data_IF_619555316633
#
_entry.id   IF_619555316633
#
_cell.length_a   1.000
_cell.length_b   1.000
_cell.length_c   1.000
_cell.angle_alpha   90.00
_cell.angle_beta   90.00
_cell.angle_gamma   90.00
#
_symmetry.space_group_name_H-M   'P 1'
#
loop_
_entity.id
_entity.type
_entity.pdbx_description
1 polymer ?
#
# COMPACT_ATOMS: atom_id res chain seq x y z
N UNK A 1 -3.48 -17.88 -0.09
CA UNK A 1 -1.80 -17.42 0.58
C UNK A 1 -2.31 -17.53 2.18
N UNK A 2 -1.33 -17.30 3.11
CA UNK A 2 -1.16 -17.61 4.88
C UNK A 2 -0.64 -15.71 5.10
N UNK A 3 -1.45 -15.20 5.84
CA UNK A 3 -1.37 -13.78 5.31
C UNK A 3 -1.15 -13.67 7.62
N UNK A 4 -0.42 -12.66 7.99
CA UNK A 4 -0.56 -12.46 9.39
C UNK A 4 -0.98 -10.91 9.34
N UNK A 5 -1.98 -10.75 10.04
CA UNK A 5 -2.70 -9.38 10.62
C UNK A 5 -1.95 -9.32 11.46
N UNK A 6 -1.43 -8.07 11.80
CA UNK A 6 -1.36 -7.39 13.05
C UNK A 6 -2.52 -7.02 13.84
N UNK A 7 -3.04 -7.75 14.46
CA UNK A 7 -4.85 -7.11 15.02
C UNK A 7 -4.43 -6.16 16.39
N UNK A 8 -3.44 -5.64 16.86
CA UNK A 8 -3.55 -4.39 17.86
C UNK A 8 -2.52 -3.50 17.02
N UNK A 9 -2.92 -3.40 15.75
CA UNK A 9 -1.88 -2.38 15.02
C UNK A 9 -3.09 -1.33 14.59
N UNK A 10 -3.63 -0.33 15.03
CA UNK A 10 -4.26 0.85 14.62
C UNK A 10 -5.21 1.82 15.73
N UNK A 11 -5.89 2.48 15.16
CA UNK A 11 -6.58 3.38 16.19
C UNK A 11 -7.84 2.85 16.41
N UNK A 12 -8.49 1.63 15.54
CA UNK A 12 -9.76 1.22 16.03
C UNK A 12 -9.00 -0.85 16.34
N UNK A 13 -8.25 -0.95 16.55
CA UNK A 13 -7.74 -2.16 16.68
C UNK A 13 -8.15 -2.39 18.41
N UNK A 14 -8.23 -3.39 18.34
CA UNK A 14 -8.08 -4.53 18.12
C UNK A 14 -9.64 -5.07 16.94
N UNK A 15 -10.55 -4.53 17.38
CA UNK A 15 -12.18 -4.62 17.07
C UNK A 15 -12.75 -4.84 15.38
N UNK A 16 -12.05 -3.68 14.51
CA UNK A 16 -11.95 -3.11 13.58
C UNK A 16 -11.20 -4.20 12.57
N UNK A 17 -9.78 -4.33 12.80
CA UNK A 17 -9.27 -5.04 12.71
C UNK A 17 -9.79 -6.98 12.54
N UNK A 18 -10.01 -7.14 13.52
CA UNK A 18 -10.67 -8.57 13.73
C UNK A 18 -11.98 -8.85 12.73
N UNK A 19 -12.58 -7.64 12.78
CA UNK A 19 -14.15 -7.97 11.90
C UNK A 19 -13.50 -8.36 10.51
N UNK A 20 -12.56 -7.10 9.84
CA UNK A 20 -12.02 -7.48 8.47
C UNK A 20 -11.48 -8.64 8.69
N UNK A 21 -10.30 -8.77 9.24
CA UNK A 21 -9.95 -10.33 9.15
C UNK A 21 -10.94 -11.41 8.54
N UNK A 22 -11.82 -11.36 10.16
CA UNK A 22 -13.45 -12.57 9.85
C UNK A 22 -13.85 -12.49 8.32
N UNK A 23 -14.10 -11.25 8.14
CA UNK A 23 -14.93 -11.27 7.13
C UNK A 23 -13.98 -11.38 5.64
N UNK A 24 -12.58 -10.86 5.69
CA UNK A 24 -11.76 -11.39 4.38
C UNK A 24 -12.13 -12.93 4.41
N UNK A 25 -11.68 -13.64 5.71
CA UNK A 25 -11.44 -15.07 5.73
C UNK A 25 -12.69 -15.49 5.07
N UNK A 26 -14.20 -15.57 5.34
CA UNK A 26 -15.47 -15.79 5.31
C UNK A 26 -15.26 -15.47 3.65
N UNK A 27 -14.65 -14.71 2.87
CA UNK A 27 -14.41 -14.14 1.12
C UNK A 27 -13.30 -15.40 0.34
N UNK A 28 -12.43 -15.29 1.19
CA UNK A 28 -11.04 -16.03 0.14
C UNK A 28 -10.93 -17.50 1.52
N UNK A 29 -11.66 -18.67 2.06
CA UNK A 29 -11.45 -19.79 2.37
C UNK A 29 -10.40 -20.09 1.81
N UNK A 30 -9.52 -20.04 0.78
CA UNK A 30 -8.60 -20.36 0.75
C UNK A 30 -7.51 -19.68 1.09
N UNK A 31 -7.30 -18.77 1.52
CA UNK A 31 -6.40 -18.08 2.12
C UNK A 31 -6.58 -18.54 3.80
N UNK A 32 -5.30 -18.80 4.20
CA UNK A 32 -5.56 -18.64 6.01
C UNK A 32 -4.99 -17.26 6.43
N UNK A 33 -5.43 -16.86 7.84
CA UNK A 33 -5.53 -15.87 8.08
C UNK A 33 -4.92 -16.11 9.20
N UNK A 34 -3.81 -15.52 9.83
CA UNK A 34 -2.61 -15.40 11.34
C UNK A 34 -2.90 -14.23 12.09
N UNK A 35 -4.42 -13.87 13.03
CA UNK A 35 -4.65 -12.73 14.22
C UNK A 35 -3.64 -12.73 14.69
N UNK A 36 -2.58 -11.32 15.14
CA UNK A 36 -1.39 -11.86 15.88
C UNK A 36 -2.07 -10.96 16.95
N UNK A 37 -1.76 -11.41 17.97
CA UNK A 37 -1.95 -10.40 19.20
C UNK A 37 -2.28 -11.13 20.30
N UNK A 38 -2.04 -10.09 21.52
CA UNK A 38 -2.48 -10.64 22.87
C UNK A 38 -3.57 -11.54 23.02
N UNK A 39 -3.77 -12.61 23.32
CA UNK A 39 -4.86 -13.42 23.67
C UNK A 39 -6.19 -13.26 24.00
N UNK A 40 -5.80 -12.15 25.02
CA UNK A 40 -6.66 -11.81 26.06
C UNK A 40 -7.29 -10.74 25.40
N UNK A 41 -7.17 -9.92 24.75
CA UNK A 41 -7.47 -9.13 24.03
C UNK A 41 -7.97 -9.26 22.59
N UNK A 42 -7.89 -10.37 22.37
CA UNK A 42 -8.74 -10.94 20.80
C UNK A 42 -9.45 -11.70 20.81
N UNK A 43 -9.45 -13.16 21.67
CA UNK A 43 -10.67 -13.53 21.77
C UNK A 43 -11.96 -13.26 22.62
N UNK A 44 -12.34 -12.37 23.06
CA UNK A 44 -13.35 -11.66 23.46
C UNK A 44 -14.00 -11.02 22.31
N UNK A 45 -13.56 -10.36 21.27
CA UNK A 45 -14.00 -9.33 20.22
C UNK A 45 -13.82 -9.96 18.72
N UNK A 46 -13.42 -11.97 19.06
CA UNK A 46 -13.62 -12.47 17.35
C UNK A 46 -14.75 -12.94 17.88
N UNK A 47 -15.78 -12.92 18.59
CA UNK A 47 -17.33 -13.47 18.82
C UNK A 47 -17.46 -15.06 18.82
N UNK A 48 -18.60 -15.88 18.40
CA UNK A 48 -18.54 -17.42 17.96
C UNK A 48 -18.40 -17.72 16.93
N UNK A 49 -18.29 -17.28 15.94
CA UNK A 49 -18.77 -17.43 14.62
C UNK A 49 -17.14 -17.25 13.78
N UNK A 50 -16.35 -17.88 14.27
CA UNK A 50 -14.88 -17.98 13.97
C UNK A 50 -14.70 -18.66 11.65
N UNK A 51 -14.66 -18.23 10.96
CA UNK A 51 -14.08 -19.09 9.99
C UNK A 51 -13.04 -19.97 10.24
N UNK A 52 -13.13 -21.60 9.82
CA UNK A 52 -12.23 -22.35 10.10
C UNK A 52 -10.54 -22.07 9.29
N UNK A 53 -10.20 -20.98 8.53
CA UNK A 53 -9.43 -20.71 8.14
C UNK A 53 -8.67 -19.44 8.83
N UNK A 54 -9.24 -18.77 10.09
CA UNK A 54 -8.32 -17.81 10.73
C UNK A 54 -8.08 -18.90 12.16
N UNK A 55 -6.66 -18.45 12.61
CA UNK A 55 -6.18 -18.87 13.49
C UNK A 55 -5.51 -17.92 14.35
N UNK A 56 -5.31 -17.78 15.70
CA UNK A 56 -4.66 -16.62 16.70
C UNK A 56 -3.19 -17.63 16.78
N UNK A 57 -2.49 -16.56 16.68
CA UNK A 57 -1.14 -16.40 17.30
C UNK A 57 -0.88 -15.57 18.37
N UNK A 58 -0.22 -16.29 19.45
CA UNK A 58 -0.36 -14.93 20.35
C UNK A 58 1.17 -13.80 20.71
N UNK A 59 0.54 -13.00 20.95
CA UNK A 59 1.93 -11.98 21.09
C UNK A 59 1.60 -10.78 22.42
N UNK A 60 2.77 -10.16 22.78
CA UNK A 60 2.70 -9.15 23.91
C UNK A 60 2.61 -7.64 23.26
N UNK A 61 1.11 -6.92 23.43
CA UNK A 61 1.28 -5.81 23.20
C UNK A 61 1.25 -5.39 21.49
N UNK A 62 1.43 -3.52 21.53
CA UNK A 62 1.54 -3.48 20.42
C UNK A 62 2.59 -2.44 20.38
N UNK A 63 3.21 -1.68 19.26
CA UNK A 63 4.27 -0.69 19.10
C UNK A 63 2.99 0.44 18.56
N UNK A 64 3.03 1.84 19.87
CA UNK A 64 1.76 2.58 19.29
C UNK A 64 2.54 3.90 18.55
N UNK A 65 1.58 4.95 18.17
CA UNK A 65 1.72 5.82 17.02
C UNK A 65 2.65 6.74 16.92
N UNK A 66 3.18 7.26 18.42
CA UNK A 66 4.28 8.16 19.18
C UNK A 66 5.18 7.63 19.39
N UNK A 67 6.03 6.30 19.20
CA UNK A 67 7.09 5.84 19.76
C UNK A 67 8.64 5.80 18.57
N UNK A 68 9.22 6.07 19.11
CA UNK A 68 10.70 5.64 17.92
C UNK A 68 10.62 4.18 17.09
N UNK A 69 10.03 4.01 16.23
CA UNK A 69 10.03 2.46 15.14
C UNK A 69 11.00 1.76 15.30
N UNK A 70 12.25 2.05 15.52
CA UNK A 70 13.67 0.93 15.34
C UNK A 70 13.17 0.80 16.87
N UNK A 71 13.92 1.29 17.32
CA UNK A 71 13.41 1.20 18.77
C UNK A 71 12.81 0.72 19.51
N UNK A 72 11.65 1.07 19.20
CA UNK A 72 10.44 0.27 19.90
C UNK A 72 10.43 -1.46 19.60
N UNK A 73 10.73 -1.72 18.31
CA UNK A 73 10.69 -2.93 17.39
C UNK A 73 12.14 -3.78 18.17
N UNK A 74 12.95 -2.81 18.57
CA UNK A 74 14.04 -3.70 19.10
C UNK A 74 13.86 -4.05 20.82
N UNK A 75 13.15 -3.20 21.52
CA UNK A 75 12.76 -3.11 22.72
C UNK A 75 11.54 -4.06 23.00
N UNK A 76 10.65 -4.69 22.13
CA UNK A 76 9.49 -5.78 21.97
C UNK A 76 9.44 -6.34 21.42
N UNK A 77 10.73 -7.23 21.01
CA UNK A 77 10.49 -8.46 20.23
C UNK A 77 9.11 -9.35 20.21
N UNK A 78 8.73 -8.84 21.33
CA UNK A 78 7.22 -10.15 21.18
C UNK A 78 6.13 -8.98 20.84
N UNK A 79 6.37 -7.62 20.47
CA UNK A 79 5.03 -6.82 19.95
C UNK A 79 3.94 -7.86 18.78
N UNK A 80 2.97 -7.35 18.25
CA UNK A 80 1.97 -8.11 17.37
C UNK A 80 3.25 -7.89 16.09
N UNK A 81 3.19 -6.56 15.80
CA UNK A 81 4.24 -6.23 14.26
C UNK A 81 5.12 -7.06 14.09
N UNK A 82 5.90 -7.12 15.36
CA UNK A 82 7.34 -8.14 15.39
C UNK A 82 7.47 -9.70 14.96
N UNK A 83 6.04 -10.12 15.90
CA UNK A 83 5.81 -11.67 15.79
C UNK A 83 5.50 -11.74 14.43
N UNK A 84 4.62 -10.89 13.97
CA UNK A 84 3.85 -10.97 12.43
C UNK A 84 4.73 -11.27 11.31
N UNK A 85 5.84 -9.88 11.59
CA UNK A 85 6.93 -10.19 10.81
C UNK A 85 7.96 -11.17 11.03
N UNK A 86 8.04 -11.38 12.09
CA UNK A 86 8.88 -12.95 12.09
C UNK A 86 8.12 -14.19 11.18
N UNK A 87 6.94 -14.27 11.21
CA UNK A 87 6.06 -15.31 10.72
C UNK A 87 6.37 -15.30 9.48
N UNK A 88 6.69 -13.87 8.71
CA UNK A 88 6.84 -13.76 7.20
C UNK A 88 8.22 -14.52 6.77
N UNK A 89 9.19 -13.88 7.62
CA UNK A 89 10.76 -14.12 7.58
C UNK A 89 11.13 -15.90 7.59
N UNK A 90 10.29 -16.61 8.42
CA UNK A 90 10.54 -17.70 8.68
C UNK A 90 9.85 -19.29 7.60
N UNK A 91 8.49 -18.08 7.29
CA UNK A 91 7.98 -18.71 5.73
C UNK A 91 6.70 -19.26 6.26
N UNK A 92 6.32 -19.32 7.84
CA UNK A 92 4.71 -19.32 8.12
C UNK A 92 3.81 -18.73 7.53
N UNK A 93 4.11 -17.31 7.49
CA UNK A 93 3.32 -16.39 6.60
C UNK A 93 3.94 -16.17 5.33
N UNK A 94 2.77 -15.76 4.15
CA UNK A 94 3.58 -15.19 2.69
C UNK A 94 3.52 -13.32 2.92
N UNK A 95 2.83 -13.26 3.73
CA UNK A 95 1.82 -11.87 3.70
C UNK A 95 1.87 -11.02 4.99
N UNK A 96 2.31 -9.64 5.36
CA UNK A 96 1.99 -9.18 6.44
C UNK A 96 0.63 -7.65 6.39
N UNK A 97 -0.09 -7.47 7.34
CA UNK A 97 -1.02 -6.51 7.34
C UNK A 97 -0.60 -6.14 8.43
N UNK A 98 -0.59 -4.66 8.71
CA UNK A 98 -0.56 -3.37 9.71
C UNK A 98 -1.40 -2.50 9.60
N UNK A 99 -2.52 -2.08 10.49
CA UNK A 99 -2.77 -0.58 10.51
C UNK A 99 -2.31 0.27 11.28
N UNK A 100 -1.24 -0.53 12.20
CA UNK A 100 -0.42 0.85 13.12
C UNK A 100 0.20 1.37 12.72
N UNK A 101 1.75 2.31 13.17
CA UNK A 101 2.37 2.84 12.73
C UNK A 101 3.11 2.11 11.51
N UNK A 102 2.81 2.92 10.57
CA UNK A 102 3.43 3.18 9.41
C UNK A 102 5.17 3.01 9.47
N UNK A 103 6.07 3.66 10.13
CA UNK A 103 7.12 3.96 10.27
C UNK A 103 7.31 2.47 11.21
N UNK A 104 6.73 1.55 12.13
CA UNK A 104 7.14 0.61 12.75
C UNK A 104 6.84 -0.47 12.07
N UNK A 105 5.58 -0.61 10.59
CA UNK A 105 6.00 -1.57 9.92
C UNK A 105 6.50 -1.61 8.85
N UNK A 106 7.33 -0.57 8.16
CA UNK A 106 8.56 -0.18 7.43
C UNK A 106 9.45 -0.80 8.27
N UNK A 107 10.45 -0.65 9.27
CA UNK A 107 11.28 -0.68 10.38
C UNK A 107 11.14 -2.67 10.25
N UNK A 108 9.88 -2.84 10.81
CA UNK A 108 9.18 -4.49 11.27
C UNK A 108 9.81 -5.28 9.30
N UNK A 109 9.51 -4.64 8.57
CA UNK A 109 9.80 -5.28 7.25
C UNK A 109 11.07 -5.30 6.68
N UNK A 110 11.92 -4.27 7.26
CA UNK A 110 13.34 -3.93 6.70
C UNK A 110 14.18 -4.47 7.56
N UNK A 111 13.72 -4.89 9.09
CA UNK A 111 15.04 -5.31 9.81
C UNK A 111 14.65 -6.90 10.19
N UNK A 112 13.34 -7.01 9.64
CA UNK A 112 12.86 -8.27 10.54
C UNK A 112 12.73 -9.53 9.26
N UNK A 113 12.10 -9.33 8.05
CA UNK A 113 11.55 -9.70 6.70
C UNK A 113 13.07 -9.34 6.04
N UNK A 114 13.73 -8.70 5.62
CA UNK A 114 14.54 -8.00 5.13
C UNK A 114 14.13 -7.74 3.83
N UNK A 115 15.27 -7.14 2.48
CA UNK A 115 15.46 -6.62 1.47
C UNK A 115 15.02 -7.60 0.02
N UNK A 116 14.38 -7.23 -1.10
CA UNK A 116 14.89 -8.37 -2.35
C UNK A 116 16.78 -7.75 -2.86
N UNK A 117 17.21 -8.08 -2.89
CA UNK A 117 17.84 -8.65 -3.63
C UNK A 117 18.53 -7.22 -5.12
N UNK A 118 19.56 -6.50 -4.62
CA UNK A 118 19.45 -5.55 -5.84
C UNK A 118 18.39 -4.45 -5.08
N UNK A 119 17.60 -4.20 -4.09
CA UNK A 119 16.82 -3.32 -3.95
C UNK A 119 17.54 -2.92 -2.78
N UNK A 120 17.94 -1.56 -2.61
CA UNK A 120 18.37 -0.53 -2.04
C UNK A 120 17.51 0.28 -0.98
N UNK A 121 17.12 0.35 -1.35
CA UNK A 121 15.03 1.16 -1.18
C UNK A 121 13.66 0.80 -1.48
N UNK A 122 12.78 0.33 -0.36
CA UNK A 122 11.94 -0.06 -0.55
C UNK A 122 10.99 1.56 -1.07
N UNK A 123 9.78 0.82 -1.38
CA UNK A 123 8.61 2.33 -1.38
C UNK A 123 7.50 1.61 -1.59
N UNK A 124 7.00 2.84 -0.59
CA UNK A 124 4.83 2.42 -0.51
C UNK A 124 4.40 2.57 -2.12
N UNK A 125 3.73 2.02 -2.10
CA UNK A 125 2.70 1.96 -3.60
C UNK A 125 1.73 2.10 -3.13
N UNK A 126 0.93 2.87 -3.52
CA UNK A 126 -0.36 3.47 -3.05
C UNK A 126 -1.05 3.66 -4.11
N UNK A 127 -2.38 3.05 -4.50
CA UNK A 127 -3.16 3.64 -5.48
C UNK A 127 -4.22 4.81 -5.04
N UNK A 128 -4.13 5.75 -6.10
CA UNK A 128 -4.60 6.70 -6.13
C UNK A 128 -5.71 6.60 -7.24
N UNK A 129 -6.99 6.83 -6.38
CA UNK A 129 -8.60 6.18 -6.71
C UNK A 129 -8.93 7.16 -7.55
N UNK A 130 -8.19 7.38 -9.12
CA UNK A 130 -8.93 8.46 -10.24
C UNK A 130 -9.79 7.81 -10.83
N UNK A 131 -10.76 8.02 -12.17
CA UNK A 131 -11.34 7.40 -12.83
C UNK A 131 -10.59 6.68 -13.31
N UNK A 132 -9.83 6.54 -13.82
CA UNK A 132 -8.23 5.41 -14.03
C UNK A 132 -7.76 5.45 -12.77
N UNK A 133 -8.00 4.42 -12.40
CA UNK A 133 -6.97 4.10 -10.82
C UNK A 133 -5.37 4.06 -11.69
N UNK A 134 -4.32 4.91 -10.79
CA UNK A 134 -2.91 4.82 -10.85
C UNK A 134 -2.00 4.46 -9.91
N UNK A 135 -1.39 3.13 -10.10
CA UNK A 135 -0.24 3.53 -8.74
C UNK A 135 0.76 4.41 -8.30
N UNK A 136 1.16 5.11 -7.71
CA UNK A 136 2.41 5.62 -6.94
C UNK A 136 3.12 5.24 -6.09
N UNK A 137 4.32 5.08 -6.58
CA UNK A 137 6.00 4.69 -6.15
C UNK A 137 6.72 5.95 -6.15
N UNK A 138 7.13 6.75 -4.91
CA UNK A 138 7.00 6.12 -3.75
C UNK A 138 5.84 6.92 -3.06
N UNK A 139 5.10 6.08 -2.09
CA UNK A 139 4.30 7.26 -1.39
C UNK A 139 4.62 7.81 0.18
N UNK A 140 6.36 7.71 0.42
CA UNK A 140 6.49 7.82 1.76
C UNK A 140 7.46 7.19 2.50
N UNK A 141 7.90 5.84 1.96
CA UNK A 141 9.15 5.27 2.36
C UNK A 141 10.53 5.65 2.23
N UNK A 142 10.83 6.14 1.17
CA UNK A 142 12.01 6.72 0.74
C UNK A 142 12.18 8.11 0.48
N UNK A 143 12.64 9.01 1.74
CA UNK A 143 12.17 10.40 1.46
C UNK A 143 13.52 11.08 0.56
N UNK A 144 14.72 10.40 0.21
CA UNK A 144 15.84 10.87 -0.65
C UNK A 144 16.32 9.42 -1.18
N UNK A 145 16.12 9.77 -2.48
CA UNK A 145 16.56 8.90 -3.91
C UNK A 145 17.49 8.86 -4.23
N UNK A 146 17.91 7.73 -4.70
CA UNK A 146 18.80 8.11 -6.25
C UNK A 146 18.97 7.57 -7.37
N UNK A 147 18.83 7.98 -8.75
CA UNK A 147 18.71 7.88 -9.72
C UNK A 147 17.97 5.98 -10.12
N UNK A 148 18.78 5.21 -9.74
CA UNK A 148 18.65 4.01 -9.48
C UNK A 148 17.52 3.36 -8.36
N UNK A 149 17.05 4.26 -7.47
CA UNK A 149 15.89 3.55 -6.91
C UNK A 149 15.02 4.03 -7.51
N UNK A 150 14.67 5.30 -8.27
CA UNK A 150 13.76 5.09 -9.08
C UNK A 150 13.51 4.20 -9.96
N UNK A 151 14.39 4.24 -10.98
CA UNK A 151 14.10 2.35 -11.79
C UNK A 151 13.54 1.53 -11.15
N UNK A 152 14.29 0.60 -9.91
CA UNK A 152 13.72 -0.31 -9.27
C UNK A 152 12.73 0.05 -8.88
N UNK A 153 11.80 1.64 -8.33
CA UNK A 153 10.49 1.30 -8.40
C UNK A 153 9.46 1.70 -9.32
N UNK A 154 10.17 1.78 -10.50
CA UNK A 154 9.46 1.82 -11.72
C UNK A 154 9.36 -0.07 -12.18
N UNK A 155 10.25 -0.93 -12.07
CA UNK A 155 10.20 -2.09 -12.18
C UNK A 155 9.05 -3.01 -11.33
N UNK A 156 9.88 -2.55 -10.18
CA UNK A 156 8.52 -3.20 -8.82
C UNK A 156 7.04 -2.93 -9.09
N UNK A 157 6.73 -1.09 -9.03
CA UNK A 157 5.61 -1.04 -9.60
C UNK A 157 5.27 -1.28 -11.11
N UNK A 158 5.43 -1.32 -11.92
CA UNK A 158 5.15 -1.91 -13.31
C UNK A 158 4.71 -3.25 -13.26
N UNK A 159 5.17 -4.37 -12.36
CA UNK A 159 4.93 -5.42 -12.33
C UNK A 159 4.10 -6.10 -11.12
N UNK A 160 4.10 -4.99 -10.48
CA UNK A 160 2.58 -5.06 -8.85
C UNK A 160 1.72 -4.50 -9.59
N UNK A 161 1.23 -3.35 -10.82
CA UNK A 161 0.19 -3.05 -11.22
C UNK A 161 0.02 -4.16 -11.96
N UNK A 162 0.72 -4.54 -13.13
CA UNK A 162 0.31 -5.82 -13.90
C UNK A 162 -0.79 -6.97 -13.05
N UNK A 163 -0.09 -7.43 -11.98
CA UNK A 163 -0.62 -8.61 -11.05
C UNK A 163 -2.46 -8.12 -10.34
N UNK A 164 -1.82 -6.55 -9.66
CA UNK A 164 -2.93 -5.73 -9.01
C UNK A 164 -4.11 -5.44 -9.83
N UNK A 165 -3.93 -4.87 -10.83
CA UNK A 165 -4.88 -4.78 -11.51
C UNK A 165 -5.31 -5.40 -12.99
N UNK A 166 -4.64 -6.44 -12.93
CA UNK A 166 -4.80 -7.12 -14.21
C UNK A 166 -5.08 -7.11 -14.91
N UNK A 167 -3.51 -6.12 -15.50
CA UNK A 167 -3.71 -6.21 -17.05
C UNK A 167 -2.99 -6.79 -17.86
N UNK A 168 -3.50 -6.38 -19.51
CA UNK A 168 -3.73 -7.39 -20.34
C UNK A 168 -2.32 -6.87 -21.44
N UNK A 169 -1.06 -6.71 -20.30
CA UNK A 169 0.43 -6.07 -21.17
C UNK A 169 0.87 -5.44 -20.08
N UNK A 170 1.98 -4.96 -20.51
CA UNK A 170 3.09 -4.44 -19.73
C UNK A 170 2.33 -2.76 -19.15
N UNK A 171 2.21 -2.87 -17.99
CA UNK A 171 2.29 -1.54 -17.25
C UNK A 171 2.89 -0.14 -17.68
N UNK A 172 1.97 1.22 -18.11
CA UNK A 172 2.64 2.46 -18.46
C UNK A 172 3.02 3.02 -17.33
N UNK A 173 4.62 3.28 -17.19
CA UNK A 173 4.82 3.86 -15.99
C UNK A 173 5.52 5.54 -16.60
N UNK A 174 5.37 6.56 -16.07
CA UNK A 174 6.04 7.70 -16.28
C UNK A 174 6.38 8.01 -14.80
N UNK A 175 7.12 9.33 -14.99
CA UNK A 175 8.26 9.87 -14.08
C UNK A 175 7.39 11.11 -13.42
N UNK A 176 6.98 11.51 -12.28
CA UNK A 176 6.30 12.51 -11.81
C UNK A 176 7.57 14.11 -11.71
N UNK A 177 7.29 14.88 -12.89
CA UNK A 177 8.35 16.28 -13.08
C UNK A 177 7.32 17.25 -13.12
N UNK A 178 8.16 18.56 -13.25
CA UNK A 178 7.64 20.06 -13.45
C UNK A 178 7.77 20.23 -14.78
N UNK A 179 7.42 19.00 -15.75
CA UNK A 179 7.13 19.09 -17.25
C UNK A 179 7.62 18.54 -18.09
N UNK A 180 6.92 17.86 -19.41
CA UNK A 180 7.49 17.10 -19.65
C UNK A 180 8.50 16.25 -20.68
N UNK A 181 8.97 17.60 -20.79
CA UNK A 181 10.47 17.24 -21.53
C UNK A 181 11.65 16.88 -20.99
N UNK A 182 12.41 16.10 -21.05
CA UNK A 182 13.31 15.02 -20.59
C UNK A 182 14.32 15.82 -19.80
N UNK A 183 14.68 17.51 -20.31
CA UNK A 183 15.75 18.26 -19.45
C UNK A 183 14.71 18.73 -18.23
N UNK A 184 13.59 18.52 -17.69
CA UNK A 184 13.07 19.37 -16.70
C UNK A 184 13.47 18.62 -15.42
N UNK A 185 13.00 19.38 -14.47
CA UNK A 185 13.14 19.00 -13.13
C UNK A 185 14.63 18.93 -12.46
N UNK A 186 14.74 18.14 -11.67
CA UNK A 186 15.79 17.77 -10.54
C UNK A 186 16.85 17.40 -11.19
N UNK A 187 18.41 17.45 -10.56
CA UNK A 187 19.13 16.45 -11.78
C UNK A 187 18.83 15.16 -11.28
N UNK A 188 18.01 14.76 -10.10
CA UNK A 188 17.40 13.55 -9.86
C UNK A 188 16.78 13.38 -11.19
N UNK A 189 15.56 13.85 -10.94
CA UNK A 189 14.51 13.79 -11.72
C UNK A 189 14.97 13.36 -13.77
N UNK A 190 16.13 14.03 -13.70
CA UNK A 190 16.83 13.90 -15.39
C UNK A 190 17.56 12.83 -15.34
N UNK A 191 18.33 12.49 -14.88
CA UNK A 191 18.96 11.22 -14.41
C UNK A 191 18.17 9.77 -14.36
N UNK A 192 17.07 9.72 -13.65
CA UNK A 192 16.38 8.85 -13.84
C UNK A 192 15.35 8.80 -14.60
N UNK A 193 14.71 9.53 -15.31
CA UNK A 193 14.56 10.03 -16.74
C UNK A 193 14.97 9.20 -17.89
N UNK A 194 16.58 9.58 -17.87
CA UNK A 194 17.56 8.46 -18.63
C UNK A 194 17.93 7.26 -18.60
N UNK A 195 17.72 6.82 -17.31
CA UNK A 195 17.81 5.55 -16.93
C UNK A 195 16.50 4.62 -17.19
N UNK A 196 15.28 5.30 -16.86
CA UNK A 196 14.10 4.86 -17.50
C UNK A 196 14.13 4.69 -18.94
N UNK A 197 14.42 5.58 -19.72
CA UNK A 197 14.38 5.59 -21.08
C UNK A 197 15.13 4.52 -21.87
N UNK A 198 16.51 4.44 -21.36
CA UNK A 198 16.88 3.27 -21.72
C UNK A 198 16.83 2.08 -21.20
N UNK A 199 15.98 1.71 -20.18
CA UNK A 199 16.17 0.32 -19.60
C UNK A 199 14.63 -0.85 -20.89
N UNK A 200 15.03 -1.56 -20.95
CA UNK A 200 14.34 -2.51 -21.21
C UNK A 200 13.12 -3.17 -20.25
N UNK A 201 13.41 -3.26 -19.67
CA UNK A 201 12.40 -3.43 -18.22
C UNK A 201 11.40 -3.00 -17.66
N UNK A 202 11.31 -1.96 -18.31
CA UNK A 202 10.09 -0.94 -18.18
C UNK A 202 9.49 -0.12 -19.47
N UNK A 203 8.06 -0.17 -19.51
CA UNK A 203 7.54 0.72 -20.90
C UNK A 203 7.32 2.37 -20.10
N UNK A 204 8.14 2.72 -20.38
CA UNK A 204 8.35 4.34 -19.82
C UNK A 204 7.73 4.93 -20.90
N UNK A 205 6.74 6.16 -20.90
CA UNK A 205 5.91 7.05 -21.03
C UNK A 205 6.19 8.31 -20.88
N UNK A 206 8.03 8.60 -20.24
CA UNK A 206 8.13 9.70 -20.18
C UNK A 206 7.44 10.45 -18.93
N UNK A 207 8.50 11.83 -18.63
CA UNK A 207 7.62 12.70 -17.62
C UNK A 207 5.92 12.81 -17.35
N UNK A 208 5.32 13.25 -16.58
CA UNK A 208 4.00 13.64 -16.07
C UNK A 208 4.12 14.51 -15.09
N UNK A 209 3.32 15.36 -15.79
CA UNK A 209 3.22 16.82 -14.67
C UNK A 209 1.76 16.13 -13.80
N UNK A 210 1.97 17.33 -12.80
CA UNK A 210 0.73 16.92 -11.36
C UNK A 210 -0.85 17.15 -11.64
N UNK A 211 -1.20 17.63 -12.74
CA UNK A 211 -2.11 17.92 -13.84
C UNK A 211 -2.68 16.72 -14.49
N UNK A 212 -1.40 15.91 -14.93
CA UNK A 212 -2.11 14.52 -15.76
C UNK A 212 -2.07 13.10 -15.14
N UNK A 213 -1.68 13.39 -13.66
CA UNK A 213 -1.75 12.63 -13.20
C UNK A 213 -3.03 11.28 -13.42
N UNK A 214 -3.99 12.26 -12.94
CA UNK A 214 -5.49 10.91 -13.42
C UNK A 214 -6.10 11.20 -14.85
N UNK A 215 -5.00 11.35 -15.90
CA UNK A 215 -5.49 11.33 -17.04
C UNK A 215 -5.65 10.11 -17.44
N UNK A 216 -5.69 8.40 -17.45
CA UNK A 216 -5.27 7.80 -17.57
C UNK A 216 -3.90 6.94 -18.56
N UNK A 217 -3.22 8.02 -19.04
CA UNK A 217 -2.10 8.03 -19.61
C UNK A 217 -0.62 6.95 -19.35
N UNK A 218 -0.96 6.99 -18.04
CA UNK A 218 0.09 5.62 -16.99
C UNK A 218 -0.94 4.71 -15.78
N UNK A 219 -0.39 3.78 -15.60
CA UNK A 219 -0.68 2.68 -14.88
C UNK A 219 -0.01 2.94 -13.38
N UNK A 220 1.39 3.27 -13.69
CA UNK A 220 2.32 3.68 -12.68
C UNK A 220 3.02 4.84 -12.48
N UNK A 221 2.78 5.55 -11.58
CA UNK A 221 3.86 6.99 -11.15
C UNK A 221 5.16 6.75 -10.13
N UNK A 222 6.44 7.29 -10.72
CA UNK A 222 7.11 7.14 -10.07
C UNK A 222 7.58 8.54 -9.54
N UNK A 223 8.20 8.59 -8.63
CA UNK A 223 9.29 9.59 -7.53
C UNK A 223 9.62 8.94 -6.16
N UNK A 224 10.25 10.15 -5.90
CA UNK A 224 10.97 10.23 -4.84
C UNK A 224 9.45 10.31 -3.42
N UNK A 225 9.78 9.71 -2.26
CA UNK A 225 8.40 9.49 -1.49
C UNK A 225 8.42 10.65 -0.69
N UNK A 226 9.31 12.11 -0.37
CA UNK A 226 8.87 13.26 -0.06
C UNK A 226 7.87 13.60 -1.14
N UNK A 227 7.99 13.80 -2.73
CA UNK A 227 7.19 14.39 -3.49
C UNK A 227 5.77 13.51 -3.35
N UNK A 228 6.23 12.16 -3.47
CA UNK A 228 4.92 11.36 -3.50
C UNK A 228 4.27 11.19 -2.32
N UNK A 229 4.62 11.21 -1.01
CA UNK A 229 3.34 11.54 0.10
C UNK A 229 3.28 13.14 0.24
N UNK A 230 3.67 14.38 -0.50
CA UNK A 230 3.29 15.31 -0.92
C UNK A 230 1.61 15.45 -1.71
N UNK A 231 2.24 14.69 -2.94
CA UNK A 231 1.28 14.45 -3.90
C UNK A 231 -0.19 13.56 -2.97
N UNK A 232 -0.02 12.69 -2.72
CA UNK A 232 -0.86 11.93 -1.67
C UNK A 232 -1.75 12.56 -0.72
N UNK A 233 -1.08 13.50 -0.15
CA UNK A 233 -1.88 13.78 0.90
C UNK A 233 -2.19 15.01 0.57
N UNK A 234 -2.26 15.94 -0.32
CA UNK A 234 -2.88 16.71 -0.96
C UNK A 234 -4.12 16.25 -2.22
N UNK A 235 -3.92 14.98 -2.82
CA UNK A 235 -4.99 14.40 -3.22
C UNK A 235 -6.07 14.19 -2.47
N UNK A 236 -5.50 13.49 -1.50
CA UNK A 236 -6.84 13.23 0.27
C UNK A 236 -7.46 14.22 0.73
N UNK A 237 -6.36 15.27 0.99
CA UNK A 237 -7.00 16.27 1.48
C UNK A 237 -7.98 17.28 0.36
N UNK A 238 -7.52 17.41 -0.99
CA UNK A 238 -8.45 18.56 -1.83
C UNK A 238 -9.52 17.80 -1.97
N UNK A 239 -9.52 15.85 -1.91
CA UNK A 239 -11.07 15.61 -2.35
C UNK A 239 -12.14 15.30 -1.02
N UNK A 240 -11.07 15.18 0.54
CA UNK A 240 -11.88 15.64 1.62
C UNK A 240 -13.22 16.82 1.32
N UNK A 241 -12.46 18.11 0.87
CA UNK A 241 -12.66 19.00 1.27
C UNK A 241 -13.80 19.33 -0.18
N UNK A 242 -13.35 18.72 -1.44
CA UNK A 242 -14.56 19.02 -2.51
C UNK A 242 -15.61 18.27 -2.14
N UNK A 243 -15.43 16.91 -1.09
CA UNK A 243 -17.06 16.22 -0.78
C UNK A 243 -17.69 16.55 0.11
N UNK A 244 -17.36 17.53 1.12
CA UNK A 244 -17.07 18.32 1.95
C UNK A 244 -18.44 19.67 1.16
N UNK A 245 -17.90 20.47 0.37
CA UNK A 245 -18.41 21.42 0.10
C UNK A 245 -19.46 20.98 -1.09
N UNK A 246 -19.42 19.57 -1.43
CA UNK A 246 -20.56 18.96 -2.17
C UNK A 246 -21.89 18.64 -1.42
N UNK A 247 -21.29 18.22 0.28
CA UNK A 247 -22.05 17.80 0.62
C UNK A 247 -22.84 18.89 1.81
N UNK A 248 -22.29 20.23 1.89
CA UNK A 248 -22.80 21.42 2.14
C UNK A 248 -24.12 22.11 1.49
N UNK A 249 -23.35 22.13 -0.56
CA UNK A 249 -24.26 22.50 -1.07
C UNK A 249 -25.53 21.70 -0.83
N UNK A 250 -25.73 20.00 -0.17
CA UNK A 250 -26.83 19.59 -1.19
C UNK A 250 -27.46 19.36 0.46
N UNK A 251 -26.83 19.58 1.63
CA UNK A 251 -28.11 20.12 3.13
C UNK A 251 -28.20 21.33 3.35
N UNK A 252 -27.90 22.12 2.81
CA UNK A 252 -28.33 23.47 2.49
C UNK A 252 -29.60 24.57 3.31
N UNK A 253 -30.45 23.65 2.29
CA UNK A 253 -31.97 23.66 2.36
C UNK A 253 -32.70 22.83 1.89
N UNK A 254 -34.05 22.68 2.45
CA UNK A 254 -35.04 21.54 1.97
C UNK A 254 -35.16 21.34 0.69
N UNK A 255 -35.22 22.07 -0.33
CA UNK A 255 -35.29 21.88 -1.46
C UNK A 255 -34.11 20.91 -2.12
N UNK A 256 -32.80 21.59 -1.83
CA UNK A 256 -31.74 20.65 -1.65
C UNK A 256 -31.58 19.62 -1.28
N UNK A 257 -32.06 19.17 -0.10
CA UNK A 257 -32.16 18.50 0.23
C UNK A 257 -33.11 17.05 -0.09
N UNK A 258 -34.39 17.25 -0.67
CA UNK A 258 -35.20 16.74 -1.47
C UNK A 258 -33.97 16.58 -2.64
N UNK A 259 -33.88 16.85 -3.43
CA UNK A 259 -32.87 16.46 -4.64
C UNK A 259 -31.88 15.77 -4.53
N UNK A 260 -31.10 15.64 -3.34
CA UNK A 260 -29.92 15.29 -2.76
C UNK A 260 -30.75 13.25 -2.45
N UNK A 261 -31.80 13.80 -2.13
CA UNK A 261 -32.11 12.50 -1.74
C UNK A 261 -32.32 11.66 -3.05
N UNK A 262 -32.62 11.72 -4.43
CA UNK A 262 -33.14 11.47 -5.81
C UNK A 262 -31.67 11.45 -5.97
N UNK A 263 -30.58 11.83 -5.86
CA UNK A 263 -29.35 11.66 -6.22
C UNK A 263 -28.58 10.53 -5.87
N UNK A 264 -28.70 10.36 -4.23
CA UNK A 264 -28.19 9.86 -3.34
C UNK A 264 -27.56 8.19 -3.70
N UNK A 265 -28.28 7.55 -4.73
CA UNK A 265 -27.34 6.06 -5.24
C UNK A 265 -26.41 6.72 -6.26
N UNK A 266 -26.62 7.82 -7.20
CA UNK A 266 -25.56 8.29 -8.15
C UNK A 266 -24.26 8.81 -6.97
N UNK A 267 -24.18 9.62 -6.16
CA UNK A 267 -23.39 10.30 -5.25
C UNK A 267 -22.66 9.35 -4.46
N UNK A 268 -23.60 8.22 -3.77
CA UNK A 268 -22.57 7.46 -3.50
C UNK A 268 -21.80 6.59 -4.31
N UNK A 269 -21.91 6.10 -5.31
CA UNK A 269 -21.33 5.88 -6.69
C UNK A 269 -19.82 6.38 -6.42
N UNK A 270 -20.39 7.67 -6.84
CA UNK A 270 -18.72 8.77 -6.98
C UNK A 270 -18.16 8.45 -5.62
N UNK A 271 -18.63 8.64 -4.21
CA UNK A 271 -17.81 8.86 -3.36
C UNK A 271 -17.00 7.28 -3.15
N UNK A 272 -18.11 6.49 -3.27
CA UNK A 272 -17.07 5.20 -3.10
C UNK A 272 -16.27 4.54 -3.78
N UNK A 273 -16.05 5.28 -5.33
CA UNK A 273 -14.71 5.26 -6.21
C UNK A 273 -14.09 6.01 -5.38
N UNK A 274 -13.86 7.59 -5.02
CA UNK A 274 -13.22 7.92 -4.27
C UNK A 274 -12.78 7.55 -2.73
N UNK A 275 -13.17 6.98 -2.45
CA UNK A 275 -12.86 6.02 -0.87
C UNK A 275 -11.84 5.16 -0.70
N UNK A 276 -10.69 5.75 -0.01
CA UNK A 276 -9.38 4.82 0.04
C UNK A 276 -9.40 3.63 0.16
N UNK A 277 -10.34 3.28 1.68
CA UNK A 277 -11.10 1.80 1.96
C UNK A 277 -11.16 0.77 1.07
N UNK A 278 -11.69 1.62 -0.28
CA UNK A 278 -11.88 0.32 -1.77
C UNK A 278 -10.57 -0.67 -1.81
N UNK A 279 -9.28 0.63 -1.35
CA UNK A 279 -8.04 -0.02 -1.63
C UNK A 279 -7.24 -0.85 -0.72
N UNK A 280 -7.41 -0.38 0.67
CA UNK A 280 -7.49 -1.21 2.16
C UNK A 280 -6.29 -0.92 2.50
N UNK A 281 -5.22 -0.27 1.42
CA UNK A 281 -3.83 -0.12 2.00
C UNK A 281 -2.80 0.46 1.01
N UNK A 282 -1.55 0.33 1.61
CA UNK A 282 -0.93 0.31 0.70
C UNK A 282 0.42 -0.94 0.50
N UNK A 283 0.92 -0.96 -0.69
CA UNK A 283 1.75 -1.63 -0.53
C UNK A 283 3.41 -1.80 -0.46
N UNK A 284 4.18 -2.16 0.58
CA UNK A 284 5.80 -2.16 0.58
C UNK A 284 6.27 -2.88 -0.48
N UNK A 285 6.64 -2.35 -1.70
CA UNK A 285 7.65 -3.48 -2.36
C UNK A 285 8.93 -2.55 -1.79
N UNK A 286 9.51 -3.61 -2.66
CA UNK A 286 11.26 -4.07 -2.44
C UNK A 286 11.59 -4.86 -1.01
N UNK A 287 10.82 -5.51 -0.18
CA UNK A 287 10.99 -6.47 0.76
C UNK A 287 10.53 -8.10 0.41
N UNK A 288 11.50 -9.00 1.26
CA UNK A 288 10.59 -10.33 0.90
C UNK A 288 8.93 -10.28 1.27
N UNK A 289 8.45 -11.37 0.71
CA UNK A 289 7.33 -11.73 0.64
C UNK A 289 5.93 -10.26 1.15
N UNK A 290 5.02 -10.01 1.01
CA UNK A 290 3.96 -9.15 1.09
C UNK A 290 3.78 -8.29 2.11
N UNK A 291 3.89 -7.29 2.43
CA UNK A 291 3.79 -6.06 3.28
C UNK A 291 2.57 -4.81 3.27
N UNK A 292 1.65 -4.90 3.71
CA UNK A 292 0.90 -4.39 3.65
C UNK A 292 0.36 -2.98 4.71
N UNK A 293 0.14 -2.28 4.74
CA UNK A 293 0.16 -1.00 5.41
C UNK A 293 -1.38 -0.33 5.65
N UNK A 294 -2.20 -0.47 6.27
CA UNK A 294 -3.29 0.50 6.18
C UNK A 294 -2.89 1.61 6.71
N UNK A 295 -4.31 2.41 6.93
CA UNK A 295 -4.35 3.37 7.35
C UNK A 295 -4.49 2.91 9.29
N UNK A 296 -4.09 3.83 10.06
CA UNK A 296 -4.40 4.08 11.19
C UNK A 296 -5.91 4.15 11.73
N UNK A 297 -6.45 4.89 11.03
CA UNK A 297 -7.88 5.11 11.59
C UNK A 297 -8.86 3.77 10.20
N UNK A 298 -8.54 2.78 9.98
CA UNK A 298 -9.18 1.42 8.74
C UNK A 298 -10.24 1.11 10.16
N UNK A 299 -11.34 1.22 9.19
CA UNK A 299 -12.26 0.76 9.47
C UNK A 299 -12.22 -0.98 9.34
N UNK A 300 -13.04 -1.53 9.66
CA UNK A 300 -13.26 -3.38 9.37
C UNK A 300 -13.14 -3.43 7.60
N UNK A 301 -14.31 -2.68 6.76
CA UNK A 301 -14.34 -2.83 5.49
C UNK A 301 -12.64 -2.13 4.65
N UNK A 302 -11.86 -1.32 5.25
CA UNK A 302 -10.41 -1.35 4.81
C UNK A 302 -9.51 -2.35 5.03
N UNK A 303 -10.02 -3.25 6.58
CA UNK A 303 -9.07 -3.88 6.57
C UNK A 303 -9.16 -5.21 5.64
N UNK A 304 -10.48 -5.61 5.27
CA UNK A 304 -11.30 -6.27 4.53
C UNK A 304 -10.49 -6.63 3.26
N UNK A 305 -10.24 -5.65 2.45
CA UNK A 305 -10.31 -4.85 0.93
C UNK A 305 -8.66 -5.04 0.83
N UNK A 306 -7.82 -4.71 2.14
CA UNK A 306 -6.15 -4.84 2.29
C UNK A 306 -5.97 -6.65 2.40
N UNK A 307 -6.44 -7.59 2.88
CA UNK A 307 -6.47 -8.57 2.80
C UNK A 307 -6.92 -9.35 1.64
N UNK A 308 -7.83 -8.83 1.06
CA UNK A 308 -8.45 -9.73 -0.16
C UNK A 308 -7.31 -9.04 -1.66
N UNK A 309 -6.87 -7.89 -1.55
CA UNK A 309 -6.03 -7.46 -1.83
C UNK A 309 -4.46 -8.05 -1.93
N UNK A 310 -3.81 -8.73 -1.23
CA UNK A 310 -2.76 -9.19 -1.11
C UNK A 310 -3.44 -10.79 -1.89
N UNK A 311 -4.38 -11.19 -1.29
CA UNK A 311 -5.09 -12.31 -2.31
C UNK A 311 -5.22 -12.20 -3.62
N UNK A 312 -5.07 -11.26 -4.41
CA UNK A 312 -5.37 -10.56 -5.78
C UNK A 312 -3.98 -10.46 -6.23
N UNK A 313 -3.15 -10.19 -5.49
CA UNK A 313 -1.43 -10.51 -5.53
C UNK A 313 -1.49 -11.84 -6.32
N UNK A 314 -1.19 -12.61 -5.59
CA UNK A 314 -1.20 -14.36 -5.46
C UNK A 314 -0.04 -14.19 -4.66
N UNK A 315 0.15 -16.02 -4.41
CA UNK A 315 1.88 -16.38 -4.28
C UNK A 315 2.66 -16.47 -5.25
N UNK A 316 3.98 -16.19 -4.69
CA UNK A 316 5.07 -15.86 -5.30
C UNK A 316 5.21 -13.93 -6.13
N UNK A 317 4.66 -13.50 -5.73
CA UNK A 317 4.71 -11.91 -5.94
C UNK A 317 6.46 -11.43 -5.38
N UNK A 318 6.65 -11.84 -4.19
CA UNK A 318 8.32 -11.49 -4.04
C UNK A 318 9.13 -12.19 -4.92
N UNK A 319 9.27 -13.25 -5.17
CA UNK A 319 10.06 -14.06 -6.46
C UNK A 319 9.65 -13.60 -7.52
N UNK A 320 8.55 -13.10 -8.14
CA UNK A 320 8.58 -11.81 -9.22
C UNK A 320 9.56 -11.02 -9.54
N UNK A 321 9.22 -10.41 -8.39
CA UNK A 321 9.75 -8.82 -7.88
C UNK A 321 11.04 -8.84 -8.11
N UNK A 322 11.48 -10.25 -6.93
CA UNK A 322 12.75 -10.01 -7.34
C UNK A 322 13.79 -10.86 -8.77
N UNK A 323 13.07 -11.46 -9.60
CA UNK A 323 13.46 -11.90 -11.03
C UNK A 323 13.42 -10.63 -11.78
N UNK A 324 12.38 -9.69 -11.52
CA UNK A 324 11.89 -8.44 -12.49
C UNK A 324 13.55 -7.50 -12.63
N UNK A 325 13.50 -7.04 -10.95
CA UNK A 325 15.23 -6.96 -10.58
C UNK A 325 16.30 -7.34 -11.12
N UNK A 326 16.55 -8.19 -11.00
CA UNK A 326 17.77 -9.13 -11.59
C UNK A 326 17.72 -8.82 -13.06
N UNK A 327 16.45 -9.20 -14.03
CA UNK A 327 16.85 -8.54 -14.99
C UNK A 327 17.67 -7.32 -15.58
N UNK A 328 16.14 -6.46 -15.01
CA UNK A 328 16.83 -5.03 -15.16
C UNK A 328 18.24 -4.55 -14.29
N UNK A 329 19.47 -5.47 -13.71
CA UNK A 329 20.50 -4.97 -13.41
C UNK A 329 21.34 -5.68 -14.07
N UNK A 330 21.94 -5.05 -15.33
CA UNK A 330 22.74 -5.85 -15.94
C UNK A 330 24.17 -5.89 -14.85
N UNK A 331 24.24 -7.38 -14.62
CA UNK A 331 25.66 -7.85 -14.07
C UNK A 331 26.87 -7.09 -13.99
N UNK A 332 26.99 -6.12 -12.95
CA UNK A 332 27.87 -4.85 -13.58
C UNK A 332 28.32 -3.29 -12.40
N UNK A 333 27.25 -3.89 -11.83
CA UNK A 333 27.69 -2.59 -10.68
C UNK A 333 27.64 -2.75 -9.08
N UNK A 334 28.19 -2.69 -8.45
CA UNK A 334 29.09 -3.18 -7.55
C UNK A 334 28.17 -1.99 -6.37
N UNK A 335 27.83 -1.72 -5.43
CA UNK A 335 26.93 -0.75 -4.68
C UNK A 335 27.97 0.13 -4.51
#
# INVERSE_FOLDING_TARGET
MRIAVDALGGDNAPREVLAGAVSAAARSPQDEIFVVGDRAMIEPELGPEVPPNVSLRDARGAIVMDEEPAAALRARPDSSIAVAAGMVREGEAEALFSAGNTGATVAAALLRIGRLAGCRRPAIATVLPFHSPVLLLDAGATVSCRPHDLLNFAILGGMFAERYFGLDGTARVGLINVGEEPGKGTELAKEAHRLLDESDGVRFVGNVEGRDIGSGRTDVLVTDGFTGNVVLKTAEGVSQEILGMVRSAMTGDPVSKLAAGILRPRLRKVRDQVDPENYGGSFLLGVRGSVVIGHGNSGSRGVENALLGISRTGAGLSDDLQRALAVASPAGGAP
#
